data_IF_428071848991
#
_entry.id   IF_428071848991
#
_cell.length_a   1.000
_cell.length_b   1.000
_cell.length_c   1.000
_cell.angle_alpha   90.00
_cell.angle_beta   90.00
_cell.angle_gamma   90.00
#
_symmetry.space_group_name_H-M   'P 1'
#
loop_
_entity.id
_entity.type
_entity.pdbx_description
1 polymer ?
#
# COMPACT_ATOMS: atom_id res chain seq x y z
N UNK A 1 -18.00 -6.83 -10.72
CA UNK A 1 -17.12 -6.29 -11.15
C UNK A 1 -16.04 -7.29 -11.56
N UNK A 2 -15.20 -7.82 -12.82
CA UNK A 2 -14.45 -8.88 -12.66
C UNK A 2 -13.36 -8.37 -11.61
N UNK A 3 -12.67 -8.74 -10.82
CA UNK A 3 -11.56 -8.09 -10.11
C UNK A 3 -10.65 -7.83 -11.05
N UNK A 4 -9.75 -8.68 -11.66
CA UNK A 4 -8.71 -8.65 -12.20
C UNK A 4 -8.87 -7.61 -13.84
N UNK A 5 -10.41 -7.02 -13.72
CA UNK A 5 -10.42 -5.44 -14.39
C UNK A 5 -10.53 -4.55 -14.03
N UNK A 6 -10.82 -5.07 -12.47
CA UNK A 6 -10.70 -3.07 -11.94
C UNK A 6 -9.11 -2.93 -11.70
N UNK A 7 -8.48 -4.03 -11.58
CA UNK A 7 -6.94 -3.66 -11.51
C UNK A 7 -6.08 -3.43 -12.74
N UNK A 8 -6.38 -4.30 -13.88
CA UNK A 8 -5.60 -3.74 -14.94
C UNK A 8 -6.02 -2.57 -15.54
N UNK A 9 -7.15 -1.68 -15.70
CA UNK A 9 -7.75 -0.84 -16.30
C UNK A 9 -6.77 0.28 -14.94
N UNK A 10 -6.51 0.46 -14.09
CA UNK A 10 -5.70 1.48 -12.93
C UNK A 10 -4.54 1.31 -13.37
N UNK A 11 -4.03 0.22 -13.32
CA UNK A 11 -2.50 0.32 -13.78
C UNK A 11 -2.42 0.92 -14.74
N UNK A 12 -2.94 0.43 -16.00
CA UNK A 12 -2.83 0.69 -16.89
C UNK A 12 -2.18 2.42 -17.28
N UNK A 13 -4.00 3.12 -16.71
CA UNK A 13 -4.16 4.69 -16.88
C UNK A 13 -2.93 5.37 -15.64
N UNK A 14 -2.44 4.79 -14.59
CA UNK A 14 -1.78 5.07 -13.90
C UNK A 14 0.16 5.86 -14.58
N UNK A 15 0.30 4.04 -15.12
CA UNK A 15 1.49 4.11 -15.93
C UNK A 15 1.55 4.80 -17.42
N UNK A 16 0.43 5.23 -17.89
CA UNK A 16 -0.14 6.12 -19.18
C UNK A 16 -0.14 7.33 -18.48
N UNK A 17 -0.41 7.91 -17.43
CA UNK A 17 -0.32 9.44 -17.00
C UNK A 17 1.09 9.42 -16.47
N UNK A 18 1.51 8.88 -15.73
CA UNK A 18 3.21 9.01 -14.95
C UNK A 18 4.29 8.90 -16.49
N UNK A 19 3.90 8.56 -17.75
CA UNK A 19 5.11 8.45 -18.84
C UNK A 19 6.14 7.73 -17.93
N UNK A 20 6.30 6.70 -17.75
CA UNK A 20 6.91 5.20 -17.33
C UNK A 20 6.28 4.34 -17.71
N UNK A 21 7.20 3.46 -18.33
CA UNK A 21 7.19 1.77 -18.11
C UNK A 21 7.32 1.08 -17.05
N UNK A 22 7.76 1.72 -15.81
CA UNK A 22 7.94 1.01 -14.61
C UNK A 22 6.68 0.43 -13.45
N UNK A 23 6.53 -0.48 -14.22
CA UNK A 23 5.24 -1.54 -13.20
C UNK A 23 4.76 -0.26 -11.66
N UNK A 24 3.39 -0.45 -11.50
CA UNK A 24 2.61 -0.70 -10.17
C UNK A 24 3.64 -0.69 -8.79
N UNK A 25 4.27 -0.19 -7.96
CA UNK A 25 4.94 -0.39 -6.29
C UNK A 25 3.95 -1.92 -5.87
N UNK A 26 4.69 -3.10 -4.97
CA UNK A 26 3.84 -3.76 -4.42
C UNK A 26 2.52 -2.83 -3.63
N UNK A 27 3.07 -1.74 -2.98
CA UNK A 27 2.24 -0.69 -2.07
C UNK A 27 0.85 -0.43 -3.08
N UNK A 28 1.02 0.31 -4.37
CA UNK A 28 -0.09 0.55 -5.18
C UNK A 28 -0.96 -0.05 -5.71
N UNK A 29 -0.63 -1.59 -5.47
CA UNK A 29 -1.80 -2.61 -5.85
C UNK A 29 -2.67 -3.32 -4.59
N UNK A 30 -2.00 -2.70 -3.48
CA UNK A 30 -2.47 -3.04 -1.88
C UNK A 30 -3.75 -1.79 -1.76
N UNK A 31 -2.89 -0.53 -2.50
CA UNK A 31 -4.14 0.68 -2.76
C UNK A 31 -5.45 0.28 -2.85
N UNK A 32 -5.21 -0.26 -4.65
CA UNK A 32 -6.42 -0.49 -5.52
C UNK A 32 -7.22 -1.97 -4.74
N UNK A 33 -6.43 -2.61 -4.27
CA UNK A 33 -7.32 -3.68 -3.87
C UNK A 33 -8.31 -2.78 -2.33
N UNK A 34 -7.42 -2.21 -1.85
CA UNK A 34 -8.76 -1.38 -0.41
C UNK A 34 -9.79 -0.39 -1.78
N UNK A 35 -9.16 -0.09 -2.33
CA UNK A 35 -10.00 1.16 -3.11
C UNK A 35 -11.16 0.02 -3.92
N UNK A 36 -11.04 -1.15 -4.07
CA UNK A 36 -11.84 -2.44 -4.68
C UNK A 36 -12.88 -2.91 -2.88
N UNK A 37 -12.25 -2.93 -2.06
CA UNK A 37 -12.94 -3.48 -0.56
C UNK A 37 -13.79 -2.22 -0.60
N UNK A 38 -13.60 -1.02 -0.43
CA UNK A 38 -14.81 -0.08 -0.16
C UNK A 38 -15.51 0.28 -1.06
N UNK A 39 -15.87 -0.42 -2.65
CA UNK A 39 -16.64 -0.43 -3.38
C UNK A 39 -16.37 0.99 -4.35
N UNK A 40 -15.03 1.43 -4.06
CA UNK A 40 -14.74 2.39 -5.40
C UNK A 40 -15.14 1.87 -6.37
N UNK A 41 -15.68 2.61 -7.59
CA UNK A 41 -16.31 2.27 -9.06
C UNK A 41 -14.98 2.64 -9.90
N UNK A 42 -14.25 1.45 -10.92
CA UNK A 42 -13.79 2.00 -11.36
C UNK A 42 -13.65 3.46 -12.09
N UNK A 43 -14.45 3.76 -12.49
CA UNK A 43 -14.31 5.57 -13.32
C UNK A 43 -14.14 6.15 -12.26
N UNK A 44 -14.29 6.12 -10.87
CA UNK A 44 -13.99 6.96 -9.85
C UNK A 44 -12.37 7.07 -9.78
N UNK A 45 -11.89 5.81 -9.76
CA UNK A 45 -10.20 5.56 -9.50
C UNK A 45 -9.55 6.22 -10.90
N UNK A 46 -10.00 5.67 -11.83
CA UNK A 46 -9.91 6.33 -13.22
C UNK A 46 -9.74 7.90 -12.82
N UNK A 47 -10.85 8.53 -12.79
CA UNK A 47 -10.44 10.12 -12.52
C UNK A 47 -10.03 10.75 -11.76
N UNK A 48 -10.06 10.13 -10.71
CA UNK A 48 -9.04 10.68 -9.23
C UNK A 48 -7.54 10.54 -9.98
N UNK A 49 -6.77 9.32 -10.66
CA UNK A 49 -5.77 9.57 -10.70
C UNK A 49 -5.79 10.78 -11.88
N UNK A 50 -6.46 10.45 -13.06
CA UNK A 50 -6.37 11.62 -14.25
C UNK A 50 -6.20 13.01 -13.35
N UNK A 51 -7.06 13.41 -12.58
CA UNK A 51 -7.47 14.99 -11.82
C UNK A 51 -6.04 15.25 -11.07
N UNK A 52 -5.27 14.23 -10.21
CA UNK A 52 -4.56 14.02 -9.07
C UNK A 52 -3.07 14.92 -10.37
N UNK A 53 -2.73 13.89 -11.97
CA UNK A 53 -1.94 14.24 -11.94
C UNK A 53 -2.10 15.61 -13.00
N UNK A 54 -3.51 16.06 -13.72
CA UNK A 54 -3.51 17.42 -14.08
C UNK A 54 -3.11 18.61 -12.94
N UNK A 55 -3.93 18.43 -11.98
CA UNK A 55 -3.25 18.95 -10.88
C UNK A 55 -1.67 19.48 -10.77
N UNK A 56 -0.91 18.20 -11.01
CA UNK A 56 0.60 17.75 -10.52
C UNK A 56 1.03 18.97 -12.33
N UNK A 57 0.67 18.38 -13.38
CA UNK A 57 1.07 19.40 -14.64
C UNK A 57 0.60 20.93 -14.77
N UNK A 58 -0.37 21.22 -14.27
CA UNK A 58 -0.65 22.66 -13.46
C UNK A 58 0.34 23.22 -13.08
N UNK A 59 0.69 22.30 -11.71
CA UNK A 59 1.43 23.33 -10.74
C UNK A 59 2.64 23.21 -11.42
N UNK A 60 3.29 22.04 -12.34
CA UNK A 60 4.75 22.25 -13.16
C UNK A 60 4.77 23.19 -13.91
N UNK A 61 3.73 23.34 -14.92
CA UNK A 61 3.85 24.72 -15.80
C UNK A 61 3.69 26.17 -15.29
N UNK A 62 3.81 25.91 -13.61
CA UNK A 62 3.55 27.25 -12.73
C UNK A 62 5.07 27.67 -12.05
N UNK A 63 5.83 26.18 -12.12
CA UNK A 63 7.07 25.93 -11.15
C UNK A 63 8.07 26.73 -11.98
N UNK A 64 8.97 27.66 -11.66
CA UNK A 64 10.61 27.79 -12.34
C UNK A 64 11.83 26.93 -12.05
N UNK A 65 11.38 25.89 -11.98
CA UNK A 65 12.21 25.24 -11.25
C UNK A 65 11.83 23.28 -11.58
N UNK A 66 13.06 22.05 -11.25
CA UNK A 66 12.33 20.91 -11.66
C UNK A 66 11.78 20.52 -10.39
N UNK A 67 10.32 20.36 -10.62
CA UNK A 67 9.57 19.38 -9.01
C UNK A 67 10.27 17.71 -9.70
N UNK A 68 9.96 17.29 -8.33
CA UNK A 68 9.98 15.73 -8.32
C UNK A 68 8.78 15.13 -8.90
N UNK A 69 9.40 14.06 -9.68
CA UNK A 69 7.93 12.90 -10.10
C UNK A 69 7.18 12.61 -9.46
N UNK A 70 5.68 12.22 -10.15
CA UNK A 70 4.87 11.61 -9.31
C UNK A 70 5.68 9.65 -9.35
N UNK A 71 5.70 9.26 -7.95
CA UNK A 71 6.67 8.00 -7.78
C UNK A 71 5.42 6.66 -7.60
N UNK A 72 4.03 6.87 -6.71
CA UNK A 72 3.32 5.72 -6.81
C UNK A 72 2.05 6.45 -6.97
N UNK A 73 0.73 5.82 -6.76
CA UNK A 73 -0.66 5.71 -6.77
C UNK A 73 -1.05 6.37 -5.51
N UNK A 74 -0.38 5.88 -4.38
CA UNK A 74 -0.41 6.61 -3.04
C UNK A 74 -0.77 8.16 -3.16
N UNK A 75 0.45 8.93 -4.02
CA UNK A 75 0.26 9.91 -4.46
C UNK A 75 -1.71 10.95 -4.73
N UNK A 76 -1.91 9.84 -5.42
CA UNK A 76 -3.21 10.03 -6.19
C UNK A 76 -4.92 9.64 -5.29
N UNK A 77 -4.09 8.85 -4.10
CA UNK A 77 -5.37 8.68 -3.31
C UNK A 77 -6.41 9.98 -2.74
N UNK A 78 -5.82 10.82 -2.00
CA UNK A 78 -6.61 11.72 -2.34
C UNK A 78 -8.05 12.00 -2.87
N UNK A 79 -7.21 12.24 -4.46
CA UNK A 79 -8.28 12.32 -5.41
C UNK A 79 -9.11 11.61 -6.10
N UNK A 80 -8.42 10.01 -5.54
CA UNK A 80 -9.75 8.64 -5.96
C UNK A 80 -10.89 9.05 -5.38
N UNK A 81 -10.32 9.25 -3.92
CA UNK A 81 -11.58 8.99 -2.70
C UNK A 81 -12.40 10.30 -3.22
N UNK A 82 -11.91 11.61 -3.62
CA UNK A 82 -12.40 12.37 -3.68
C UNK A 82 -13.48 12.31 -4.90
N UNK A 83 -12.90 11.86 -5.99
CA UNK A 83 -13.66 11.47 -7.05
C UNK A 83 -14.63 10.24 -6.62
N UNK A 84 -14.47 9.86 -6.39
CA UNK A 84 -15.56 8.24 -5.69
C UNK A 84 -16.45 9.12 -4.92
N UNK A 85 -16.69 9.98 -3.86
CA UNK A 85 -17.25 10.76 -2.95
C UNK A 85 -18.32 12.17 -4.31
N UNK A 86 -17.58 12.69 -5.47
CA UNK A 86 -18.43 13.51 -6.21
C UNK A 86 -18.98 12.41 -6.94
N UNK A 87 -18.74 11.19 -6.90
CA UNK A 87 -19.67 10.02 -8.11
C UNK A 87 -20.89 10.11 -7.25
N UNK A 88 -20.83 9.83 -6.25
CA UNK A 88 -21.69 9.24 -5.45
C UNK A 88 -22.78 10.46 -4.62
N UNK A 89 -21.99 11.31 -4.78
CA UNK A 89 -23.04 12.88 -4.34
C UNK A 89 -23.31 13.36 -5.66
N UNK A 90 -22.80 13.12 -6.77
CA UNK A 90 -23.98 13.18 -8.63
C UNK A 90 -24.70 12.30 -8.37
N UNK A 91 -24.75 11.16 -7.94
CA UNK A 91 -26.13 10.05 -8.21
C UNK A 91 -27.05 10.27 -7.12
N UNK A 92 -26.77 10.92 -6.25
CA UNK A 92 -28.45 11.60 -4.95
C UNK A 92 -28.25 12.67 -5.17
N UNK A 93 -28.28 13.58 -6.27
CA UNK A 93 -28.51 14.67 -6.78
C UNK A 93 -28.69 15.84 -5.78
N UNK A 94 -27.67 16.21 -4.30
CA UNK A 94 -27.61 16.64 -3.71
C UNK A 94 -26.48 18.05 -3.52
N UNK A 95 -27.17 19.15 -3.02
CA UNK A 95 -25.97 20.53 -3.32
C UNK A 95 -25.33 20.40 -2.39
N UNK A 96 -24.14 21.21 -2.76
CA UNK A 96 -22.66 21.46 -2.12
C UNK A 96 -22.94 22.55 -0.83
N UNK A 97 -22.72 22.32 0.17
CA UNK A 97 -22.67 23.45 1.12
C UNK A 97 -20.92 22.73 1.64
N UNK A 98 -20.44 24.51 2.01
CA UNK A 98 -18.72 23.96 2.57
C UNK A 98 -18.63 23.93 4.03
N UNK A 99 -18.09 24.29 4.78
CA UNK A 99 -16.56 23.96 4.48
C UNK A 99 -15.74 22.33 5.51
N UNK A 100 -14.48 21.64 4.98
CA UNK A 100 -13.94 21.32 5.90
C UNK A 100 -13.43 21.48 7.02
N UNK A 101 -13.82 21.06 8.30
CA UNK A 101 -13.92 21.31 9.34
C UNK A 101 -12.52 20.02 9.25
N UNK A 102 -11.71 19.70 10.01
CA UNK A 102 -10.60 19.38 10.25
C UNK A 102 -10.87 17.86 10.21
N UNK A 103 -10.61 17.19 9.20
CA UNK A 103 -11.08 15.60 9.71
C UNK A 103 -9.93 14.95 9.85
N UNK A 104 -10.11 14.58 11.29
CA UNK A 104 -9.51 13.25 11.92
C UNK A 104 -8.55 12.76 11.21
N UNK A 105 -7.39 12.99 10.98
CA UNK A 105 -6.17 12.31 10.32
C UNK A 105 -5.92 11.11 10.39
N UNK A 106 -6.84 10.22 11.51
CA UNK A 106 -6.36 9.05 11.78
C UNK A 106 -5.07 8.51 11.75
N UNK A 107 -4.24 9.34 12.12
CA UNK A 107 -2.54 8.99 12.27
C UNK A 107 -2.20 9.76 13.22
N UNK A 108 -2.98 10.24 14.45
CA UNK A 108 -2.30 10.50 16.39
C UNK A 108 -1.32 9.84 16.16
N UNK A 109 -0.06 10.71 17.07
CA UNK A 109 1.00 9.95 17.49
C UNK A 109 0.75 9.00 17.99
N UNK A 110 -0.09 8.77 19.09
CA UNK A 110 -0.47 7.98 20.16
C UNK A 110 -1.42 6.53 19.59
N UNK A 111 -2.05 6.70 18.44
CA UNK A 111 -2.19 5.86 17.52
C UNK A 111 -1.26 5.11 16.44
N UNK A 112 -0.49 5.62 16.16
CA UNK A 112 0.47 5.29 15.38
C UNK A 112 1.49 4.68 16.20
N UNK A 113 1.79 5.07 17.66
CA UNK A 113 2.97 4.32 18.36
C UNK A 113 2.14 3.04 18.94
N UNK A 114 0.83 2.98 19.44
CA UNK A 114 0.20 1.57 19.85
C UNK A 114 0.00 0.75 18.89
N UNK A 115 -0.23 1.08 17.21
CA UNK A 115 -0.05 0.38 16.22
C UNK A 115 1.49 -1.00 16.29
N UNK A 116 2.14 0.55 15.99
CA UNK A 116 4.04 0.09 15.79
C UNK A 116 3.93 -1.09 17.10
N UNK A 117 3.70 -1.30 18.66
CA UNK A 117 3.95 -1.88 19.70
C UNK A 117 2.58 -3.09 19.49
N UNK A 118 1.92 -2.98 19.08
CA UNK A 118 0.94 -4.75 18.57
C UNK A 118 1.82 -5.25 17.42
N UNK A 119 2.33 -4.46 16.36
CA UNK A 119 3.17 -4.71 15.53
C UNK A 119 4.30 -6.01 16.15
N UNK A 120 5.05 -4.98 17.21
CA UNK A 120 6.31 -5.48 17.97
C UNK A 120 5.56 -6.37 18.52
N UNK A 121 4.88 -6.98 19.06
CA UNK A 121 4.10 -7.63 19.77
C UNK A 121 4.06 -9.41 19.17
N UNK A 122 3.38 -8.81 17.73
CA UNK A 122 3.09 -9.82 16.67
C UNK A 122 4.39 -10.53 16.38
N UNK A 123 5.14 -9.74 16.10
CA UNK A 123 6.67 -9.79 15.71
C UNK A 123 7.19 -10.94 16.70
N UNK A 124 7.60 -10.23 17.72
CA UNK A 124 8.10 -11.22 19.00
C UNK A 124 7.39 -13.05 19.43
N UNK A 125 6.00 -12.73 18.80
CA UNK A 125 5.49 -14.07 19.20
C UNK A 125 5.28 -15.02 17.94
N UNK A 126 6.10 -14.64 16.58
CA UNK A 126 5.93 -15.38 15.54
C UNK A 126 7.27 -16.19 15.65
N UNK A 127 6.63 -16.95 15.29
CA UNK A 127 7.31 -18.85 14.96
C UNK A 127 8.02 -19.25 13.46
N UNK A 128 9.16 -19.70 13.52
CA UNK A 128 10.15 -20.16 15.09
C UNK A 128 10.79 -18.67 15.37
N UNK A 129 11.24 -18.85 16.39
CA UNK A 129 12.07 -17.64 16.76
C UNK A 129 13.45 -16.78 16.05
N UNK A 130 13.47 -16.21 15.92
CA UNK A 130 14.77 -15.73 14.98
C UNK A 130 15.28 -14.24 15.66
N UNK A 131 16.54 -14.63 15.69
CA UNK A 131 17.12 -13.07 15.78
C UNK A 131 16.70 -12.22 15.56
N UNK A 132 16.93 -11.60 14.15
CA UNK A 132 17.02 -10.79 12.93
C UNK A 132 15.14 -10.35 13.28
N UNK A 133 14.18 -11.55 13.68
CA UNK A 133 12.61 -10.90 14.00
C UNK A 133 12.58 -10.08 15.01
N UNK A 134 13.46 -10.54 16.57
CA UNK A 134 13.28 -9.78 17.83
C UNK A 134 14.07 -8.22 17.52
N UNK A 135 15.27 -8.09 16.65
CA UNK A 135 15.74 -6.97 16.00
C UNK A 135 14.74 -5.99 15.68
N UNK A 136 13.80 -6.35 14.54
CA UNK A 136 12.53 -5.90 13.77
C UNK A 136 11.74 -5.30 15.36
N UNK A 137 11.24 -6.35 16.08
CA UNK A 137 10.31 -5.96 17.03
C UNK A 137 10.53 -4.90 17.93
N UNK A 138 12.46 -5.17 18.27
CA UNK A 138 12.94 -3.82 18.59
C UNK A 138 12.47 -2.85 18.13
N UNK A 139 13.11 -2.47 17.38
CA UNK A 139 13.00 -1.17 16.04
C UNK A 139 11.73 -0.85 16.47
N UNK A 140 10.87 -1.90 16.21
CA UNK A 140 9.39 -1.17 16.13
C UNK A 140 9.16 -0.11 17.41
N UNK A 141 9.06 -1.08 18.89
CA UNK A 141 9.58 -0.21 20.01
C UNK A 141 9.84 1.13 20.20
N UNK A 142 11.32 0.71 19.40
CA UNK A 142 12.29 2.17 19.98
C UNK A 142 11.29 3.12 18.69
N UNK A 143 10.62 3.07 17.86
CA UNK A 143 10.39 3.89 16.75
C UNK A 143 8.46 4.23 17.51
N UNK A 144 8.46 3.74 18.33
CA UNK A 144 6.95 4.02 19.00
C UNK A 144 7.45 5.04 19.97
N UNK A 145 8.55 4.69 21.08
CA UNK A 145 9.01 5.56 21.93
C UNK A 145 9.32 6.88 21.60
N UNK A 146 9.71 6.95 20.44
CA UNK A 146 10.34 8.11 19.70
C UNK A 146 9.08 9.14 19.61
N UNK A 147 8.39 8.36 18.94
CA UNK A 147 7.02 9.25 18.59
C UNK A 147 5.92 9.36 19.86
N UNK A 148 6.35 8.72 20.82
CA UNK A 148 5.53 9.49 22.00
C UNK A 148 6.37 10.57 22.48
N UNK A 149 7.67 10.74 22.37
CA UNK A 149 8.98 12.00 23.10
C UNK A 149 8.36 13.01 22.33
N UNK A 150 7.68 13.31 22.01
CA UNK A 150 7.27 14.46 20.84
C UNK A 150 8.23 15.03 20.33
N UNK A 151 9.32 13.93 19.42
CA UNK A 151 9.78 14.38 18.45
C UNK A 151 9.22 14.28 17.49
N UNK A 152 9.06 15.61 16.31
CA UNK A 152 8.52 15.80 15.03
C UNK A 152 9.33 14.91 13.87
N UNK A 153 8.36 13.77 13.80
CA UNK A 153 8.99 12.73 12.72
C UNK A 153 7.98 12.72 11.77
N UNK A 154 8.41 13.10 10.75
CA UNK A 154 7.39 12.99 9.16
C UNK A 154 6.89 11.57 8.99
N UNK A 155 5.85 11.52 9.16
CA UNK A 155 5.11 10.20 8.71
C UNK A 155 5.34 9.27 7.82
N UNK A 156 6.04 9.99 6.76
CA UNK A 156 6.50 9.36 5.39
C UNK A 156 7.86 9.13 5.90
N UNK A 157 8.74 9.71 6.82
CA UNK A 157 10.05 9.20 6.94
C UNK A 157 9.86 7.69 7.94
N UNK A 158 8.92 7.44 8.49
CA UNK A 158 8.37 6.64 9.38
C UNK A 158 7.78 5.34 8.31
N UNK A 159 7.43 5.65 7.17
CA UNK A 159 6.50 4.59 6.68
C UNK A 159 7.96 4.11 5.60
N UNK A 160 8.53 4.69 5.58
CA UNK A 160 10.02 4.62 4.62
C UNK A 160 10.30 3.49 5.53
N UNK A 161 10.71 4.18 6.67
CA UNK A 161 11.56 3.38 7.83
C UNK A 161 10.71 2.06 7.92
N UNK A 162 9.83 1.79 8.27
CA UNK A 162 8.69 0.53 8.27
C UNK A 162 8.61 -0.63 7.20
N UNK A 163 8.48 0.19 5.74
CA UNK A 163 8.96 -0.50 4.60
C UNK A 163 10.57 -1.32 4.18
N UNK A 164 11.50 -0.89 4.84
CA UNK A 164 12.33 -1.31 5.01
C UNK A 164 12.64 -2.61 6.08
N UNK A 165 11.78 -2.32 7.06
CA UNK A 165 12.11 -3.55 8.13
C UNK A 165 10.88 -4.73 7.84
N UNK A 166 10.05 -3.67 7.03
CA UNK A 166 8.90 -5.62 6.60
C UNK A 166 9.59 -6.01 5.33
N UNK A 167 10.65 -5.49 4.66
CA UNK A 167 11.56 -6.30 3.66
C UNK A 167 12.70 -7.13 4.32
N UNK A 168 13.09 -6.76 5.26
CA UNK A 168 14.23 -7.29 6.10
C UNK A 168 13.14 -8.38 6.81
N UNK A 169 12.16 -8.43 7.37
CA UNK A 169 11.62 -9.19 7.93
C UNK A 169 11.39 -10.42 6.77
N UNK A 170 10.47 -10.16 6.04
CA UNK A 170 9.92 -10.86 4.71
C UNK A 170 11.54 -12.01 4.25
N UNK A 171 12.64 -10.80 3.43
CA UNK A 171 13.78 -11.85 4.01
C UNK A 171 14.26 -12.78 4.89
N UNK A 172 13.65 -12.74 6.12
CA UNK A 172 13.98 -13.69 7.32
C UNK A 172 13.05 -14.80 7.26
N UNK A 173 11.77 -14.20 6.62
CA UNK A 173 10.94 -15.47 6.86
C UNK A 173 11.09 -16.26 5.52
N UNK A 174 11.97 -15.58 4.50
CA UNK A 174 11.96 -16.52 3.87
C UNK A 174 13.49 -17.64 3.41
N UNK A 175 14.68 -17.38 4.56
CA UNK A 175 15.44 -17.83 4.55
C UNK A 175 15.33 -18.78 5.98
N UNK A 176 14.39 -18.43 6.13
CA UNK A 176 13.86 -19.69 7.76
C UNK A 176 12.97 -20.43 7.06
N UNK A 177 11.96 -20.28 6.15
CA UNK A 177 10.92 -21.31 5.75
C UNK A 177 11.61 -22.53 5.14
N UNK A 178 11.09 -23.44 5.42
CA UNK A 178 11.10 -24.92 4.96
C UNK A 178 11.15 -24.75 3.27
N UNK A 179 12.11 -25.58 2.77
CA UNK A 179 12.19 -25.58 1.24
C UNK A 179 11.05 -25.97 0.57
N UNK A 180 10.51 -26.94 0.95
CA UNK A 180 8.61 -27.70 0.30
C UNK A 180 7.85 -26.57 1.22
N UNK A 181 7.67 -25.63 2.11
CA UNK A 181 6.80 -24.96 2.04
C UNK A 181 7.13 -23.67 0.73
N UNK A 182 7.67 -23.38 0.20
CA UNK A 182 8.36 -22.16 -0.49
C UNK A 182 7.79 -23.01 -1.76
N UNK A 183 8.16 -24.15 -1.92
CA UNK A 183 7.84 -24.93 -3.46
C UNK A 183 6.52 -25.02 -3.10
N UNK A 184 5.33 -25.44 -2.25
CA UNK A 184 4.24 -25.41 -2.43
C UNK A 184 3.45 -24.62 -2.43
N UNK A 185 4.13 -23.21 -2.15
CA UNK A 185 3.23 -21.58 -2.34
C UNK A 185 3.72 -21.22 -3.22
N UNK A 186 5.03 -21.72 -4.19
CA UNK A 186 5.19 -21.40 -5.70
C UNK A 186 4.50 -21.74 -6.35
N UNK A 187 4.16 -23.01 -6.50
CA UNK A 187 3.02 -23.92 -6.81
C UNK A 187 2.06 -23.67 -6.95
N UNK A 188 1.44 -23.11 -6.03
CA UNK A 188 -0.14 -22.70 -5.70
C UNK A 188 -0.20 -21.35 -6.56
N UNK A 189 0.77 -20.43 -6.19
CA UNK A 189 0.35 -19.08 -6.94
C UNK A 189 0.70 -19.40 -8.84
N UNK A 190 1.19 -20.03 -9.11
CA UNK A 190 1.46 -20.43 -10.59
C UNK A 190 0.09 -21.31 -11.22
N UNK A 191 -0.56 -22.17 -10.31
CA UNK A 191 -2.08 -22.62 -10.90
C UNK A 191 -3.36 -21.63 -10.10
N UNK A 192 -2.89 -20.21 -9.49
CA UNK A 192 -3.87 -19.29 -9.81
C UNK A 192 -3.57 -18.40 -10.72
N UNK A 193 -2.24 -18.31 -11.29
CA UNK A 193 -1.79 -17.35 -12.33
C UNK A 193 -1.66 -17.88 -13.58
N UNK A 194 -2.02 -19.29 -13.43
CA UNK A 194 -2.34 -19.47 -15.10
C UNK A 194 -3.72 -19.21 -15.99
N UNK A 195 -4.43 -18.74 -15.47
CA UNK A 195 -5.25 -18.02 -16.24
C UNK A 195 -4.85 -16.48 -17.19
N UNK A 196 -3.89 -15.92 -16.53
CA UNK A 196 -3.85 -15.05 -16.78
C UNK A 196 -1.96 -15.15 -17.34
N UNK A 197 -1.59 -15.56 -17.86
CA UNK A 197 0.29 -15.80 -17.98
C UNK A 197 0.01 -14.89 -19.62
N UNK A 198 -1.24 -15.38 -20.48
CA UNK A 198 -1.13 -14.89 -22.03
C UNK A 198 -1.67 -13.78 -21.89
N UNK A 199 -2.01 -13.28 -20.87
CA UNK A 199 -2.66 -11.45 -20.99
C UNK A 199 -1.54 -10.95 -20.56
N UNK A 200 -0.34 -11.09 -19.26
CA UNK A 200 0.33 -10.51 -18.80
C UNK A 200 1.86 -10.58 -19.18
N UNK A 201 2.69 -9.79 -18.80
CA UNK A 201 4.10 -9.47 -19.15
C UNK A 201 4.69 -10.37 -18.01
N UNK A 202 6.00 -10.79 -18.55
CA UNK A 202 6.58 -12.13 -17.60
C UNK A 202 7.26 -11.58 -16.24
N UNK A 203 7.15 -9.81 -16.62
CA UNK A 203 7.47 -8.81 -15.51
C UNK A 203 6.23 -8.54 -14.42
N UNK A 204 5.05 -8.49 -14.60
CA UNK A 204 3.89 -8.69 -13.86
C UNK A 204 3.79 -10.12 -13.41
N UNK A 205 4.10 -11.09 -13.71
CA UNK A 205 3.35 -12.18 -13.45
C UNK A 205 4.25 -12.34 -11.87
N UNK A 206 5.83 -12.32 -12.69
CA UNK A 206 6.87 -12.36 -11.19
C UNK A 206 6.44 -11.71 -9.97
N UNK A 207 6.10 -10.22 -10.32
CA UNK A 207 5.89 -9.45 -9.08
C UNK A 207 4.71 -9.78 -8.10
N UNK A 208 3.29 -10.28 -9.16
CA UNK A 208 2.17 -11.18 -8.26
C UNK A 208 2.85 -12.38 -7.70
N UNK A 209 3.31 -13.19 -7.92
CA UNK A 209 3.82 -14.15 -7.78
C UNK A 209 4.83 -13.99 -6.31
N UNK A 210 5.70 -12.87 -6.28
CA UNK A 210 6.57 -12.38 -5.05
C UNK A 210 5.73 -11.93 -4.14
N UNK A 211 4.39 -10.78 -4.40
CA UNK A 211 3.51 -10.22 -3.65
C UNK A 211 2.61 -11.51 -2.71
N UNK A 212 2.15 -12.16 -3.75
CA UNK A 212 1.38 -13.74 -2.86
C UNK A 212 2.42 -14.38 -1.80
N UNK A 213 3.68 -14.90 -2.52
CA UNK A 213 4.16 -15.27 -1.68
C UNK A 213 4.41 -14.77 -0.05
N UNK A 214 5.04 -13.08 -0.04
CA UNK A 214 5.26 -12.37 0.89
C UNK A 214 3.67 -12.44 1.87
N UNK A 215 2.22 -12.37 1.28
CA UNK A 215 0.97 -12.40 1.91
C UNK A 215 1.75 -13.73 2.48
N UNK A 216 1.07 -14.81 2.18
CA UNK A 216 1.26 -16.17 2.13
C UNK A 216 2.04 -16.70 3.65
N UNK A 217 3.22 -16.01 3.84
CA UNK A 217 4.57 -16.32 4.10
C UNK A 217 4.20 -15.39 5.66
N UNK A 218 3.88 -14.49 5.64
CA UNK A 218 3.26 -13.59 7.05
C UNK A 218 2.24 -14.14 7.34
N UNK A 219 0.77 -14.31 6.51
CA UNK A 219 -0.50 -15.39 7.18
C UNK A 219 -0.03 -16.18 7.89
N UNK A 220 0.79 -17.17 6.98
CA UNK A 220 1.36 -18.73 7.89
C UNK A 220 1.84 -18.03 9.33
N UNK A 221 2.53 -17.15 9.85
CA UNK A 221 3.21 -16.82 11.02
C UNK A 221 2.48 -15.92 11.93
N UNK A 222 1.24 -15.26 11.26
CA UNK A 222 0.40 -14.73 11.93
C UNK A 222 0.81 -12.85 12.17
N UNK A 223 1.99 -12.49 10.81
CA UNK A 223 2.41 -11.29 11.15
C UNK A 223 1.62 -10.54 10.52
N UNK A 224 1.15 -9.44 11.11
CA UNK A 224 0.81 -8.22 10.28
C UNK A 224 1.54 -7.34 9.65
N UNK A 225 1.17 -6.19 8.31
CA UNK A 225 2.28 -5.45 7.74
C UNK A 225 2.57 -4.64 8.33
N UNK A 226 3.44 -4.06 8.14
CA UNK A 226 4.38 -3.10 9.18
C UNK A 226 3.74 -1.70 8.91
N UNK A 227 3.38 -1.74 7.68
CA UNK A 227 3.27 -0.14 7.08
C UNK A 227 1.85 0.80 7.47
N UNK A 228 2.12 1.83 7.59
CA UNK A 228 0.75 2.63 8.08
C UNK A 228 -0.38 2.25 7.34
N UNK A 229 -0.05 2.07 6.55
CA UNK A 229 -1.13 2.06 5.29
C UNK A 229 -1.92 0.70 6.25
N UNK A 230 -1.66 -0.16 6.32
CA UNK A 230 -2.55 -1.25 7.43
C UNK A 230 -2.88 -1.12 8.38
N UNK A 231 -3.02 0.16 9.20
CA UNK A 231 -3.60 0.98 10.01
C UNK A 231 -5.12 1.23 9.91
N UNK A 232 -6.01 -0.02 10.51
CA UNK A 232 -7.45 -0.05 10.52
C UNK A 232 -7.63 1.23 10.83
N UNK A 233 -9.11 2.07 9.95
CA UNK A 233 -9.62 2.79 10.69
C UNK A 233 -11.00 2.64 11.12
N UNK A 234 -10.17 2.24 12.44
CA UNK A 234 -11.44 2.40 13.62
C UNK A 234 -11.39 4.00 14.70
#
# INVERSE_FOLDING_TARGET
>A
MNYFHYFSEIEERFSRRRGSLLMLSTLDWALIETWREAGIPLEAALRGIDDAFDKYDAKMQRAKGRMRKVNGLAWCAQAVMQAAEDMAEAATGAVKTAPQEAVESGFETERVARFLEENAKAVDAAKPPSTALGETARRLRELAEVLRSAAPMPLDELDRTLTVLEEKLFATLMSTAPEEEIVALREQADRELAPYRAKMGAVQIRQIQAQFLQKRLLEARSLPRLSLFYMGHE
#
